data_IF_034319967121
#
_entry.id   IF_034319967121
#
_cell.length_a   1.000
_cell.length_b   1.000
_cell.length_c   1.000
_cell.angle_alpha   90.00
_cell.angle_beta   90.00
_cell.angle_gamma   90.00
#
_symmetry.space_group_name_H-M   'P 1'
#
loop_
_entity.id
_entity.type
_entity.pdbx_description
1 polymer ?
#
# COMPACT_ATOMS: atom_id res chain seq x y z
N UNK A 1 -2.38 13.10 5.41
CA UNK A 1 -3.32 12.95 5.85
C UNK A 1 -3.61 11.43 6.19
N UNK A 2 -3.42 10.80 4.98
CA UNK A 2 -4.35 9.49 5.15
C UNK A 2 -3.66 8.60 5.93
N UNK A 3 -2.36 8.34 6.42
CA UNK A 3 -1.26 7.63 7.34
C UNK A 3 -2.36 7.65 9.03
N UNK A 4 -2.81 8.49 9.79
CA UNK A 4 -3.30 7.94 10.71
C UNK A 4 -4.80 7.25 10.55
N UNK A 5 -5.62 7.60 9.55
CA UNK A 5 -6.75 6.80 9.01
C UNK A 5 -6.18 5.20 8.91
N UNK A 6 -5.24 5.01 8.33
CA UNK A 6 -4.73 3.71 8.06
C UNK A 6 -4.29 3.09 8.95
N UNK A 7 -3.61 3.49 10.26
CA UNK A 7 -3.21 3.21 11.45
C UNK A 7 -4.40 2.60 11.97
N UNK A 8 -5.37 3.82 12.48
CA UNK A 8 -6.67 3.33 12.78
C UNK A 8 -7.27 2.00 12.74
N UNK A 9 -7.76 2.23 11.40
CA UNK A 9 -8.36 1.29 10.48
C UNK A 9 -7.33 -0.26 10.83
N UNK A 10 -6.31 -0.18 11.05
CA UNK A 10 -5.29 -1.41 10.91
C UNK A 10 -5.64 -1.78 12.29
N UNK A 11 -5.79 -0.80 13.37
CA UNK A 11 -5.61 -1.33 14.76
C UNK A 11 -7.08 -2.02 14.80
N UNK A 12 -8.19 -1.53 14.33
CA UNK A 12 -9.10 -1.73 14.58
C UNK A 12 -9.87 -3.35 14.01
N UNK A 13 -9.38 -3.45 13.12
CA UNK A 13 -9.47 -4.76 12.32
C UNK A 13 -8.50 -5.72 12.03
N UNK A 14 -7.72 -6.52 12.89
CA UNK A 14 -5.97 -6.84 13.01
C UNK A 14 -6.62 -8.14 12.03
N UNK A 15 -7.68 -8.90 11.74
CA UNK A 15 -7.91 -9.32 10.89
C UNK A 15 -8.04 -9.66 9.51
N UNK A 16 -7.92 -7.98 8.65
CA UNK A 16 -7.46 -8.05 7.67
C UNK A 16 -6.17 -7.32 6.63
N UNK A 17 -6.26 -7.64 6.03
CA UNK A 17 -4.68 -6.97 5.21
C UNK A 17 -4.87 -5.69 4.50
N UNK A 18 -4.15 -4.93 4.28
CA UNK A 18 -4.71 -3.57 4.40
C UNK A 18 -3.10 -3.11 3.12
N UNK A 19 -3.28 -2.80 1.87
CA UNK A 19 -2.07 -2.86 0.98
C UNK A 19 -2.45 -0.97 0.48
N UNK A 20 -1.48 -0.64 0.92
CA UNK A 20 -1.58 0.99 0.37
C UNK A 20 -0.42 0.98 -0.76
N UNK A 21 -1.30 1.70 -2.21
CA UNK A 21 -0.39 2.06 -2.87
C UNK A 21 -0.02 3.85 -3.08
N UNK A 22 1.54 3.91 -3.25
CA UNK A 22 1.84 5.09 -2.91
C UNK A 22 3.22 5.57 -3.67
N UNK A 23 3.84 6.57 -3.86
CA UNK A 23 4.69 6.75 -4.68
C UNK A 23 5.64 6.43 -3.55
N UNK A 24 6.80 5.53 -3.97
CA UNK A 24 8.24 5.19 -3.38
C UNK A 24 8.60 5.72 -2.31
N UNK A 25 9.06 7.37 -2.47
CA UNK A 25 9.35 8.34 -1.84
C UNK A 25 9.00 8.42 -0.10
N UNK A 26 7.22 7.76 -0.32
CA UNK A 26 6.80 7.57 0.72
C UNK A 26 6.86 6.66 1.57
N UNK A 27 7.33 5.66 1.33
CA UNK A 27 7.68 4.08 1.70
C UNK A 27 8.40 4.59 3.15
N UNK A 28 8.85 5.16 3.69
CA UNK A 28 9.92 5.29 5.18
C UNK A 28 8.43 5.40 6.16
N UNK A 29 7.43 5.89 5.85
CA UNK A 29 6.02 6.54 6.50
C UNK A 29 5.71 5.57 6.64
N UNK A 30 5.11 4.62 6.45
CA UNK A 30 4.50 3.38 6.41
C UNK A 30 5.55 2.05 7.28
N UNK A 31 6.88 2.51 7.40
CA UNK A 31 7.46 1.43 8.66
C UNK A 31 7.05 0.97 9.74
N UNK A 32 6.45 2.45 10.14
CA UNK A 32 6.11 2.25 11.81
C UNK A 32 4.75 1.85 11.89
N UNK A 33 4.40 1.54 10.72
CA UNK A 33 2.46 0.79 10.40
C UNK A 33 2.13 -0.60 11.47
N UNK A 34 1.14 -0.94 11.93
CA UNK A 34 0.94 -2.43 11.98
C UNK A 34 0.67 -3.36 11.06
N UNK A 35 1.40 -4.90 11.66
CA UNK A 35 2.28 -5.98 10.56
C UNK A 35 0.86 -6.12 9.37
N UNK A 36 -0.35 -5.91 9.29
CA UNK A 36 -1.40 -5.86 8.73
C UNK A 36 -1.20 -5.12 7.46
N UNK A 37 -0.30 -3.88 7.86
CA UNK A 37 -0.18 -2.79 6.55
C UNK A 37 1.19 -2.96 5.79
N UNK A 38 0.59 -3.40 3.97
CA UNK A 38 1.80 -3.58 3.13
C UNK A 38 1.44 -2.46 2.56
N UNK A 39 2.72 -1.84 1.63
CA UNK A 39 3.22 -0.94 0.97
C UNK A 39 3.46 -1.00 -0.84
N UNK A 40 2.88 -0.89 -1.15
CA UNK A 40 3.85 -0.76 -2.30
C UNK A 40 3.77 0.56 -2.83
N UNK A 41 4.89 0.48 -3.76
CA UNK A 41 5.98 1.52 -4.09
C UNK A 41 5.46 1.57 -5.46
N UNK A 42 4.32 2.61 -6.32
CA UNK A 42 4.56 2.90 -7.62
C UNK A 42 5.01 4.15 -8.13
N UNK A 43 5.59 3.75 -9.18
CA UNK A 43 6.96 4.88 -9.82
C UNK A 43 5.93 5.76 -10.34
N UNK A 44 5.25 7.32 -10.55
CA UNK A 44 4.37 7.50 -11.16
C UNK A 44 5.10 8.22 -12.62
N UNK A 45 6.47 8.37 -12.52
CA UNK A 45 7.85 9.30 -13.30
C UNK A 45 8.09 8.64 -14.24
N UNK A 46 7.95 6.99 -14.24
CA UNK A 46 8.05 6.55 -15.73
C UNK A 46 6.47 6.07 -16.52
N UNK A 47 6.47 7.04 -17.15
CA UNK A 47 5.54 6.93 -18.41
C UNK A 47 4.71 5.16 -18.31
N UNK A 48 3.19 5.63 -18.31
CA UNK A 48 2.03 4.86 -18.71
C UNK A 48 2.35 2.84 -18.77
N UNK A 49 2.36 2.69 -17.13
CA UNK A 49 1.92 1.75 -16.67
C UNK A 49 0.39 1.69 -15.67
N UNK A 50 -0.28 2.31 -15.80
CA UNK A 50 -1.40 2.39 -14.42
C UNK A 50 -2.43 0.97 -14.18
N UNK A 51 -2.25 -0.27 -15.23
CA UNK A 51 -3.08 -0.83 -15.01
C UNK A 51 -2.10 -2.15 -15.33
N UNK A 52 -0.63 -2.14 -15.37
CA UNK A 52 0.07 -3.78 -15.44
C UNK A 52 0.68 -4.23 -14.25
N UNK A 53 0.60 -3.19 -12.93
CA UNK A 53 0.72 -3.98 -11.70
C UNK A 53 -0.77 -4.26 -10.96
N UNK A 54 -2.24 -4.19 -11.68
CA UNK A 54 -3.01 -5.07 -10.85
C UNK A 54 -3.53 -6.15 -11.70
N UNK A 55 -2.76 -6.98 -12.64
CA UNK A 55 -2.63 -7.94 -13.03
C UNK A 55 -1.99 -9.08 -12.54
N UNK A 56 -0.93 -9.10 -11.78
CA UNK A 56 0.09 -10.04 -11.58
C UNK A 56 -0.12 -10.75 -10.50
N UNK A 57 -1.93 -10.70 -9.93
CA UNK A 57 -2.08 -11.71 -8.83
C UNK A 57 -3.44 -12.68 -9.13
N UNK A 58 -3.40 -12.78 -10.46
CA UNK A 58 -4.20 -14.37 -10.35
C UNK A 58 -3.41 -15.07 -10.75
N UNK A 59 -3.27 -16.00 -9.76
CA UNK A 59 -2.53 -17.79 -10.47
C UNK A 59 -3.95 -18.15 -10.16
N UNK A 60 -3.58 -19.20 -11.82
CA UNK A 60 -4.32 -19.92 -12.08
C UNK A 60 -4.57 -21.65 -11.64
#
# INVERSE_FOLDING_TARGET
MAIPVVYSLAVQYPQHEITVLSRTVWQPLFQELPPNVHFIGADPTGRHKGWWGLNSFMPN
#
